data_IF_539580278191
#
_entry.id   IF_539580278191
#
_cell.length_a   1.000
_cell.length_b   1.000
_cell.length_c   1.000
_cell.angle_alpha   90.00
_cell.angle_beta   90.00
_cell.angle_gamma   90.00
#
_symmetry.space_group_name_H-M   'P 1'
#
loop_
_entity.id
_entity.type
_entity.pdbx_description
1 polymer ?
#
# COMPACT_ATOMS: atom_id res chain seq x y z
N UNK A 1 -15.38 -4.20 -5.92
CA UNK A 1 -15.09 -4.65 -4.75
C UNK A 1 -13.38 -5.46 -4.35
N UNK A 2 -13.36 -5.87 -5.51
CA UNK A 2 -12.44 -7.05 -5.74
C UNK A 2 -11.02 -6.32 -5.57
N UNK A 3 -11.23 -5.28 -5.74
CA UNK A 3 -9.34 -4.29 -6.14
C UNK A 3 -9.14 -3.41 -4.41
N UNK A 4 -10.65 -2.84 -3.96
CA UNK A 4 -10.37 -2.67 -2.23
C UNK A 4 -9.60 -3.83 -1.98
N UNK A 5 -10.15 -5.26 -1.24
CA UNK A 5 -10.02 -6.06 -0.71
C UNK A 5 -8.66 -6.69 -1.34
N UNK A 6 -8.19 -6.76 -2.68
CA UNK A 6 -6.48 -6.97 -2.83
C UNK A 6 -5.88 -6.32 -2.20
N UNK A 7 -6.22 -4.75 -2.03
CA UNK A 7 -5.20 -3.67 -1.56
C UNK A 7 -5.22 -3.92 -0.02
N UNK A 8 -6.09 -4.34 0.58
CA UNK A 8 -6.46 -3.80 2.08
C UNK A 8 -6.23 -5.28 2.23
N UNK A 9 -6.13 -6.62 1.71
CA UNK A 9 -6.51 -7.99 2.56
C UNK A 9 -4.55 -8.13 1.88
N UNK A 10 -4.48 -7.79 1.08
CA UNK A 10 -2.79 -8.48 0.61
C UNK A 10 -2.80 -9.31 -0.94
N UNK A 11 -1.91 -9.61 -1.71
CA UNK A 11 -1.82 -10.71 -2.46
C UNK A 11 -1.82 -12.26 -1.71
N UNK A 12 -1.28 -12.38 -1.17
CA UNK A 12 -1.09 -14.16 -0.35
C UNK A 12 -2.69 -14.29 -0.16
N UNK A 13 -3.56 -13.49 0.24
CA UNK A 13 -4.48 -14.37 0.94
C UNK A 13 -6.14 -13.61 -0.40
N UNK A 14 -5.82 -12.90 -1.49
CA UNK A 14 -6.67 -12.58 -2.48
C UNK A 14 -6.81 -13.32 -3.50
N UNK A 15 -7.34 -13.68 -4.34
CA UNK A 15 -7.88 -14.44 -5.11
C UNK A 15 -8.33 -13.39 -6.45
N UNK A 16 -7.75 -11.98 -6.10
CA UNK A 16 -8.07 -11.35 -7.22
C UNK A 16 -7.42 -10.73 -8.28
N UNK A 17 -7.34 -10.41 -9.52
CA UNK A 17 -6.09 -9.80 -10.21
C UNK A 17 -5.09 -8.76 -9.88
N UNK A 18 -5.60 -8.32 -8.82
CA UNK A 18 -4.52 -7.65 -7.92
C UNK A 18 -2.99 -8.07 -7.58
N UNK A 19 -2.84 -9.16 -7.66
CA UNK A 19 -1.52 -10.05 -8.08
C UNK A 19 -0.93 -9.19 -9.20
N UNK A 20 -1.40 -9.18 -10.47
CA UNK A 20 -1.09 -9.04 -11.29
C UNK A 20 0.04 -7.38 -11.92
N UNK A 21 -0.59 -6.60 -11.27
CA UNK A 21 -0.59 -5.24 -11.47
C UNK A 21 0.33 -4.41 -9.96
N UNK A 22 1.35 -3.52 -10.94
CA UNK A 22 1.66 -2.71 -9.40
C UNK A 22 1.03 -1.76 -9.14
N UNK A 23 0.60 -1.63 -7.98
CA UNK A 23 -0.72 -0.28 -7.80
C UNK A 23 0.26 0.82 -7.14
N UNK A 24 1.34 1.55 -7.50
CA UNK A 24 2.09 1.89 -7.09
C UNK A 24 1.34 3.90 -6.67
N UNK A 25 0.46 4.40 -7.59
CA UNK A 25 -0.15 5.31 -7.55
C UNK A 25 -1.50 5.41 -6.26
N UNK A 26 -2.04 4.13 -6.38
CA UNK A 26 -2.56 4.27 -4.85
C UNK A 26 -1.65 4.30 -3.80
N UNK A 27 -0.76 4.01 -3.59
CA UNK A 27 0.48 4.56 -2.53
C UNK A 27 0.75 5.74 -2.37
N UNK A 28 0.79 6.70 -3.62
CA UNK A 28 1.41 7.63 -3.72
C UNK A 28 0.44 8.75 -3.21
N UNK A 29 -1.12 8.81 -3.96
CA UNK A 29 -2.25 9.31 -3.50
C UNK A 29 -2.23 9.21 -2.24
N UNK A 30 -2.34 7.82 -1.33
CA UNK A 30 -2.75 8.06 -0.03
C UNK A 30 -1.37 8.69 0.97
N UNK A 31 -0.25 8.64 0.30
CA UNK A 31 0.80 9.51 0.95
C UNK A 31 0.48 10.78 1.11
N UNK A 32 0.12 11.41 -0.06
CA UNK A 32 -0.40 12.86 -0.31
C UNK A 32 -1.05 13.19 0.13
N UNK A 33 -2.50 12.20 0.48
CA UNK A 33 -3.74 12.46 1.65
C UNK A 33 -2.75 12.71 2.66
N UNK A 34 -1.76 12.06 3.20
CA UNK A 34 -1.36 12.10 5.07
C UNK A 34 -0.59 13.03 4.85
N UNK A 35 -0.13 13.63 3.36
CA UNK A 35 0.64 14.91 3.95
C UNK A 35 0.11 15.90 3.89
N UNK A 36 -1.16 16.40 3.28
CA UNK A 36 -2.36 17.33 3.57
C UNK A 36 -3.09 17.43 4.52
N UNK A 37 -2.92 16.01 4.76
CA UNK A 37 -3.89 16.13 6.91
C UNK A 37 -2.86 16.75 7.57
N UNK A 38 -1.05 16.23 7.56
CA UNK A 38 -0.69 16.72 8.33
C UNK A 38 -0.22 18.24 8.07
N UNK A 39 -0.17 18.65 6.92
CA UNK A 39 -0.28 20.05 6.90
C UNK A 39 -1.38 20.68 7.39
N UNK A 40 -2.71 20.46 7.57
CA UNK A 40 -3.75 20.84 8.41
C UNK A 40 -3.91 20.43 9.33
N UNK A 41 -3.17 19.48 9.70
CA UNK A 41 -3.20 19.23 11.81
C UNK A 41 -2.38 20.46 12.19
N UNK A 42 -0.99 20.87 11.48
CA UNK A 42 -0.11 21.76 11.78
C UNK A 42 -0.81 23.71 11.94
N UNK A 43 -1.93 23.53 10.61
CA UNK A 43 -1.96 25.01 10.66
C UNK A 43 -2.95 25.21 11.67
N UNK A 44 -4.03 24.11 11.94
CA UNK A 44 -5.42 23.91 12.18
C UNK A 44 -5.56 23.62 13.57
N UNK A 45 -4.32 22.93 14.50
CA UNK A 45 -4.51 22.41 15.62
C UNK A 45 -5.65 21.95 15.86
N UNK A 46 -6.47 23.12 16.32
CA UNK A 46 -7.86 23.01 17.29
C UNK A 46 -9.18 21.82 16.50
N UNK A 47 -8.65 22.28 14.77
CA UNK A 47 -9.92 20.98 14.22
C UNK A 47 -9.41 19.34 14.46
N UNK A 48 -7.87 19.34 14.60
CA UNK A 48 -7.37 17.98 14.80
C UNK A 48 -7.37 17.45 15.95
N UNK A 49 -6.96 18.38 17.13
CA UNK A 49 -7.12 17.68 18.18
C UNK A 49 -8.10 16.55 18.84
N UNK A 50 -9.42 17.82 17.89
CA UNK A 50 -10.52 16.00 18.70
C UNK A 50 -10.28 14.71 17.89
N UNK A 51 -9.30 14.77 16.61
CA UNK A 51 -9.20 13.09 16.20
C UNK A 51 -7.57 12.78 17.16
N UNK A 52 -7.21 13.31 17.76
CA UNK A 52 -6.12 12.95 17.95
C UNK A 52 -6.50 12.09 20.16
N UNK A 53 -6.96 10.80 19.97
CA UNK A 53 -7.93 10.74 21.58
C UNK A 53 -6.91 9.90 21.92
N UNK A 54 -6.43 9.00 20.84
CA UNK A 54 -5.60 7.66 21.61
C UNK A 54 -3.63 8.28 21.99
N UNK A 55 -3.43 8.54 23.13
CA UNK A 55 -2.09 8.82 23.70
C UNK A 55 -1.11 7.98 23.28
N UNK A 56 0.26 7.90 22.47
CA UNK A 56 1.12 7.62 22.41
C UNK A 56 1.39 7.26 23.96
N UNK A 57 2.20 5.64 24.17
CA UNK A 57 2.71 4.39 22.77
C UNK A 57 1.15 3.75 22.91
N UNK A 58 0.02 4.04 23.47
CA UNK A 58 -1.23 2.73 23.30
C UNK A 58 -1.46 2.67 21.93
N UNK A 59 -1.39 3.99 20.46
CA UNK A 59 -1.81 3.74 19.78
C UNK A 59 -0.70 3.24 18.97
N UNK A 60 0.75 2.79 19.39
CA UNK A 60 1.38 1.50 18.35
C UNK A 60 1.10 0.68 19.33
N UNK A 61 1.01 -0.13 20.20
CA UNK A 61 0.63 -1.19 20.77
C UNK A 61 -0.72 -1.58 20.17
N UNK A 62 -1.54 -0.94 20.10
CA UNK A 62 -3.19 -1.08 19.18
C UNK A 62 -2.66 -1.49 17.44
N UNK A 63 -1.63 -0.73 16.87
CA UNK A 63 -1.10 -1.09 15.65
C UNK A 63 -0.25 -2.45 15.44
N UNK A 64 0.41 -2.85 16.85
CA UNK A 64 1.21 -4.11 16.49
C UNK A 64 0.33 -5.13 16.40
N UNK A 65 -1.06 -5.35 17.68
CA UNK A 65 -1.62 -6.11 17.88
C UNK A 65 -2.91 -6.14 16.68
N UNK A 66 -3.03 -5.35 16.03
CA UNK A 66 -3.57 -5.17 14.76
C UNK A 66 -3.17 -5.83 13.53
N UNK A 67 -1.71 -5.46 13.58
CA UNK A 67 -1.13 -6.58 11.87
C UNK A 67 -0.62 -7.71 12.77
N UNK A 68 -0.36 -8.11 14.16
CA UNK A 68 -0.40 -9.72 14.25
C UNK A 68 -1.82 -10.29 14.33
N UNK A 69 -2.75 -9.71 14.06
CA UNK A 69 -3.96 -10.40 14.29
C UNK A 69 -4.41 -10.31 12.86
N UNK A 70 -4.00 -9.94 11.56
CA UNK A 70 -4.15 -9.80 10.54
C UNK A 70 -4.04 -10.64 9.73
N UNK A 71 -2.78 -11.58 10.05
CA UNK A 71 -3.08 -12.72 8.93
C UNK A 71 -4.00 -13.63 9.39
N UNK A 72 -4.50 -13.95 10.89
CA UNK A 72 -5.66 -14.69 11.34
C UNK A 72 -7.16 -14.36 11.13
N UNK A 73 -7.29 -13.02 10.66
CA UNK A 73 -8.32 -12.70 10.05
C UNK A 73 -8.40 -12.81 8.75
N UNK A 74 -7.54 -12.76 8.25
CA UNK A 74 -7.29 -12.83 6.29
C UNK A 74 -7.17 -14.38 6.38
N UNK A 75 -6.77 -15.42 6.61
CA UNK A 75 -7.53 -16.73 7.08
C UNK A 75 -9.00 -17.07 6.64
N UNK A 76 -9.70 -16.48 7.59
CA UNK A 76 -11.11 -16.62 7.54
C UNK A 76 -11.79 -15.93 6.70
N UNK A 77 -11.30 -14.97 6.30
CA UNK A 77 -12.13 -13.64 5.12
C UNK A 77 -13.35 -14.55 4.22
N UNK A 78 -12.72 -15.64 3.52
CA UNK A 78 -13.54 -15.96 2.71
C UNK A 78 -14.51 -16.76 3.50
N UNK A 79 -14.14 -17.18 4.29
CA UNK A 79 -15.24 -18.20 4.91
C UNK A 79 -16.82 -17.00 5.80
N UNK A 80 -16.11 -16.39 5.74
CA UNK A 80 -17.44 -15.41 6.51
C UNK A 80 -18.49 -14.83 5.77
N UNK A 81 -19.84 -14.56 6.05
CA UNK A 81 -20.80 -13.92 5.46
C UNK A 81 -20.70 -12.81 4.76
N UNK A 82 -21.10 -12.36 3.67
CA UNK A 82 -20.91 -11.47 3.23
C UNK A 82 -21.25 -9.78 3.71
N UNK A 83 -22.01 -9.80 4.91
CA UNK A 83 -22.07 -9.22 5.55
C UNK A 83 -21.08 -8.81 6.55
N UNK A 84 -20.50 -9.19 6.50
CA UNK A 84 -19.36 -9.26 7.98
C UNK A 84 -17.98 -8.52 7.09
N UNK A 85 -17.59 -9.26 5.90
CA UNK A 85 -16.75 -8.85 5.34
C UNK A 85 -16.15 -7.41 4.93
N UNK A 86 -17.07 -6.28 4.61
CA UNK A 86 -17.01 -5.21 4.96
C UNK A 86 -16.17 -4.50 6.35
N UNK A 87 -16.81 -5.09 7.08
CA UNK A 87 -16.33 -4.95 8.39
C UNK A 87 -14.85 -4.71 8.80
N UNK A 88 -14.69 -5.80 8.06
CA UNK A 88 -12.91 -6.79 8.34
C UNK A 88 -12.09 -5.66 7.32
N UNK A 89 -13.15 -4.99 6.22
CA UNK A 89 -12.36 -3.83 5.39
C UNK A 89 -11.76 -2.54 6.21
N UNK A 90 -12.79 -2.37 6.92
CA UNK A 90 -12.87 -1.28 7.76
C UNK A 90 -12.02 -1.19 8.75
N UNK A 91 -11.75 -2.37 9.57
CA UNK A 91 -10.59 -2.99 10.42
C UNK A 91 -9.02 -2.45 9.70
N UNK A 92 -8.67 -3.52 8.33
CA UNK A 92 -8.24 -3.37 7.52
C UNK A 92 -7.43 -1.71 7.32
N UNK A 93 -8.63 -0.65 6.95
CA UNK A 93 -8.36 0.89 6.47
C UNK A 93 -7.95 1.44 8.44
N UNK A 94 -8.11 1.12 9.47
CA UNK A 94 -7.96 1.55 10.83
C UNK A 94 -5.96 0.93 11.07
N UNK A 95 -6.13 0.17 10.70
CA UNK A 95 -4.22 -0.19 10.57
C UNK A 95 -3.85 0.83 9.79
N UNK A 96 -4.04 1.21 9.18
CA UNK A 96 -3.35 2.26 8.14
C UNK A 96 -3.62 3.99 8.77
N UNK A 97 -4.99 3.67 9.18
CA UNK A 97 -5.58 4.71 10.36
C UNK A 97 -4.17 5.15 11.07
N UNK A 98 -4.25 3.96 12.03
CA UNK A 98 -3.36 3.56 12.81
C UNK A 98 -1.50 4.04 13.07
N UNK A 99 -1.60 3.87 11.82
CA UNK A 99 -0.03 4.07 11.62
C UNK A 99 0.39 5.49 11.11
N UNK A 100 -0.93 6.04 10.05
CA UNK A 100 -0.42 7.80 10.14
C UNK A 100 -0.34 8.60 11.53
N UNK A 101 -1.87 7.70 12.38
CA UNK A 101 -2.06 8.33 13.61
C UNK A 101 -0.33 8.40 14.38
N UNK A 102 0.52 7.57 14.68
CA UNK A 102 1.61 7.43 14.94
C UNK A 102 2.53 8.32 14.41
N UNK A 103 2.64 8.16 13.04
CA UNK A 103 3.73 9.64 12.37
C UNK A 103 3.55 10.74 12.60
N UNK A 104 1.84 11.17 12.79
CA UNK A 104 1.57 12.53 13.42
C UNK A 104 2.10 12.63 14.82
N UNK A 105 1.93 11.69 15.68
CA UNK A 105 2.47 12.16 17.24
C UNK A 105 3.70 12.10 16.88
N UNK A 106 4.35 11.13 16.46
CA UNK A 106 6.22 11.71 16.36
C UNK A 106 6.54 13.05 15.48
N UNK A 107 6.25 13.28 14.20
CA UNK A 107 6.07 14.52 13.50
C UNK A 107 5.81 15.96 14.04
N UNK A 108 4.90 16.18 14.73
CA UNK A 108 4.30 17.03 14.93
C UNK A 108 4.98 17.94 16.21
N UNK A 109 5.40 17.33 17.16
CA UNK A 109 6.60 17.84 17.67
C UNK A 109 7.94 18.47 17.14
N UNK A 110 8.43 17.68 16.51
CA UNK A 110 9.44 18.23 15.57
C UNK A 110 9.47 19.83 15.24
N UNK A 111 8.14 20.13 14.75
CA UNK A 111 7.93 21.42 14.04
C UNK A 111 7.79 22.66 15.38
N UNK A 112 8.21 23.79 15.08
CA UNK A 112 8.49 24.32 16.49
C UNK A 112 7.03 24.84 16.25
N UNK A 113 6.65 25.11 17.62
CA UNK A 113 5.22 25.46 17.94
C UNK A 113 5.11 27.58 17.55
N UNK A 114 5.93 27.88 17.13
CA UNK A 114 5.82 29.47 16.86
C UNK A 114 6.50 29.62 15.60
N UNK A 115 5.83 29.76 14.37
CA UNK A 115 5.92 30.54 13.33
C UNK A 115 5.17 31.92 13.22
N UNK A 116 5.57 32.39 14.29
CA UNK A 116 4.64 34.05 14.34
C UNK A 116 4.75 34.32 12.83
N UNK A 117 6.32 34.38 11.88
CA UNK A 117 6.39 35.11 10.80
C UNK A 117 7.34 33.90 10.16
N UNK A 118 6.63 33.03 9.38
CA UNK A 118 7.36 32.05 8.64
C UNK A 118 8.03 32.75 7.27
N UNK A 119 7.67 34.26 6.71
CA UNK A 119 8.66 34.84 6.08
C UNK A 119 10.32 35.71 6.67
N UNK A 120 9.91 35.86 8.08
CA UNK A 120 10.92 36.39 8.57
C UNK A 120 12.07 34.97 9.00
N UNK A 121 11.92 33.91 9.58
CA UNK A 121 12.59 32.52 9.38
C UNK A 121 13.15 32.36 7.98
N UNK A 122 12.21 32.39 6.55
CA UNK A 122 12.88 32.23 5.28
C UNK A 122 13.82 32.85 4.87
N UNK A 123 13.59 34.70 5.75
CA UNK A 123 14.31 35.31 4.65
C UNK A 123 15.68 35.41 5.64
N UNK A 124 15.59 35.18 7.18
CA UNK A 124 16.75 35.01 8.43
C UNK A 124 17.63 33.94 7.82
N UNK A 125 16.69 32.42 7.21
CA UNK A 125 17.69 31.31 6.37
C UNK A 125 18.15 31.90 4.97
N UNK A 126 17.73 32.92 4.46
CA UNK A 126 18.35 33.42 3.31
C UNK A 126 19.72 33.85 3.63
N UNK A 127 19.52 35.05 4.17
CA UNK A 127 20.26 35.56 4.47
C UNK A 127 22.00 35.11 5.45
N UNK A 128 21.29 34.04 6.32
CA UNK A 128 22.56 33.56 6.47
C UNK A 128 23.09 32.11 5.38
N UNK A 129 22.64 31.67 4.35
CA UNK A 129 22.83 30.94 3.34
C UNK A 129 23.82 31.81 1.93
N UNK A 130 23.21 32.92 1.77
CA UNK A 130 24.00 33.89 1.19
C UNK A 130 25.39 34.45 1.92
N UNK A 131 25.29 34.57 3.38
CA UNK A 131 26.56 35.11 3.81
C UNK A 131 27.62 33.92 3.59
N UNK A 132 26.90 32.76 4.27
CA UNK A 132 28.28 31.36 3.76
C UNK A 132 28.35 31.89 2.40
N UNK A 133 28.01 31.55 1.54
CA UNK A 133 28.09 31.72 0.47
C UNK A 133 29.11 32.72 -0.60
N UNK A 134 28.66 34.10 -0.23
CA UNK A 134 29.81 35.12 -0.20
C UNK A 134 30.83 34.97 0.36
N UNK A 135 31.45 34.25 1.98
CA UNK A 135 32.05 34.08 2.60
C UNK A 135 33.12 32.85 1.57
N UNK A 136 32.24 32.09 1.20
CA UNK A 136 33.20 30.50 0.28
C UNK A 136 33.30 30.55 -1.00
N UNK A 137 32.98 31.86 -1.47
CA UNK A 137 33.70 32.46 -2.69
C UNK A 137 34.60 33.49 -2.76
N UNK A 138 34.80 34.68 -1.25
CA UNK A 138 36.17 35.92 -1.21
C UNK A 138 37.02 35.26 -2.26
N UNK A 139 37.91 34.37 -2.48
CA UNK A 139 38.60 33.87 -3.55
C UNK A 139 38.28 34.35 -4.67
N UNK A 140 37.52 34.70 -5.06
CA UNK A 140 36.75 34.90 -6.32
C UNK A 140 37.27 36.97 -6.94
N UNK A 141 37.72 37.38 -5.61
CA UNK A 141 37.72 39.05 -5.97
C UNK A 141 36.06 39.77 -5.47
N UNK A 142 35.88 40.69 -4.70
CA UNK A 142 35.44 41.39 -3.78
C UNK A 142 33.66 41.04 -4.78
N UNK A 143 33.88 41.89 -6.21
CA UNK A 143 32.66 41.74 -6.94
C UNK A 143 31.97 40.43 -6.99
N UNK A 144 33.02 39.61 -7.94
CA UNK A 144 32.83 38.10 -8.54
C UNK A 144 32.06 37.06 -7.20
N UNK A 145 32.94 37.53 -6.29
CA UNK A 145 32.41 36.67 -5.08
C UNK A 145 30.86 37.29 -4.70
N UNK A 146 30.91 38.35 -4.41
CA UNK A 146 29.48 38.81 -4.23
C UNK A 146 28.31 37.97 -5.30
N UNK A 147 28.76 38.48 -6.13
CA UNK A 147 27.30 37.57 -7.11
C UNK A 147 27.11 36.27 -7.19
N UNK A 148 28.34 35.62 -7.42
CA UNK A 148 28.40 33.91 -6.77
C UNK A 148 27.74 33.71 -5.68
N UNK A 149 27.86 34.43 -4.42
CA UNK A 149 27.33 34.17 -3.38
C UNK A 149 26.20 33.93 -2.93
N UNK A 150 25.36 35.19 -3.60
CA UNK A 150 23.69 35.82 -4.05
C UNK A 150 23.46 34.28 -4.67
N UNK A 151 23.91 33.79 -5.82
CA UNK A 151 23.17 32.66 -6.58
C UNK A 151 23.09 31.60 -6.02
N UNK A 152 24.72 31.17 -5.45
CA UNK A 152 25.00 29.96 -4.79
C UNK A 152 24.09 29.93 -3.57
N UNK A 153 23.59 30.98 -2.29
CA UNK A 153 23.30 30.96 -1.45
C UNK A 153 21.54 30.77 -1.63
N UNK A 154 21.55 31.38 -2.93
CA UNK A 154 19.66 31.49 -3.58
C UNK A 154 19.29 30.23 -3.88
N UNK A 155 20.04 29.40 -4.60
CA UNK A 155 20.28 27.90 -4.99
C UNK A 155 20.12 26.93 -3.41
N UNK A 156 21.21 27.20 -3.12
CA UNK A 156 21.15 26.51 -1.86
C UNK A 156 19.75 26.75 -0.99
N UNK A 157 18.85 27.87 -0.39
CA UNK A 157 17.83 27.47 0.49
C UNK A 157 16.96 26.57 -0.55
N UNK A 158 16.75 27.20 -2.08
CA UNK A 158 15.65 26.36 -2.67
C UNK A 158 15.83 24.83 -3.02
N UNK A 159 17.43 24.31 -2.87
CA UNK A 159 17.77 22.96 -2.67
C UNK A 159 17.18 22.10 -1.41
N UNK A 160 17.16 23.44 -0.36
CA UNK A 160 17.26 22.96 1.21
C UNK A 160 15.40 22.77 1.20
N UNK A 161 14.54 23.56 1.03
CA UNK A 161 13.00 23.33 1.02
C UNK A 161 12.63 22.11 0.06
N UNK A 162 13.30 22.20 -0.80
CA UNK A 162 12.72 20.84 -2.31
C UNK A 162 13.46 19.49 -0.92
N UNK A 163 14.50 19.51 -0.81
CA UNK A 163 14.95 18.29 0.02
C UNK A 163 13.96 18.18 1.48
N UNK A 164 13.79 19.36 2.01
CA UNK A 164 12.15 19.32 3.44
C UNK A 164 11.14 18.54 2.33
N UNK A 165 10.36 18.86 1.34
CA UNK A 165 9.87 18.64 1.17
C UNK A 165 9.69 17.30 0.66
N UNK A 166 10.73 17.00 -0.17
CA UNK A 166 10.86 15.30 -0.33
C UNK A 166 10.60 14.78 0.80
N UNK A 167 11.53 14.79 1.75
CA UNK A 167 11.43 14.35 2.56
C UNK A 167 10.21 14.02 3.81
N UNK A 168 9.38 15.13 3.97
CA UNK A 168 7.65 15.23 4.17
C UNK A 168 7.00 14.08 3.34
N UNK A 169 7.08 13.76 1.59
CA UNK A 169 6.45 12.72 1.40
C UNK A 169 6.88 11.83 1.26
N UNK A 170 8.15 11.10 1.28
CA UNK A 170 9.15 10.26 1.05
C UNK A 170 8.58 9.09 2.74
N UNK A 171 8.77 9.83 3.56
CA UNK A 171 8.91 9.62 5.07
C UNK A 171 7.15 8.56 5.36
N UNK A 172 6.10 8.92 4.83
CA UNK A 172 5.04 8.63 4.94
C UNK A 172 4.77 7.34 3.80
N UNK A 173 5.56 7.34 2.68
CA UNK A 173 5.56 6.27 1.47
C UNK A 173 6.48 5.17 2.13
N UNK A 174 7.29 5.55 2.86
CA UNK A 174 8.16 4.39 3.04
C UNK A 174 8.12 3.98 4.48
N UNK A 175 7.29 4.18 5.60
CA UNK A 175 6.08 3.81 6.20
C UNK A 175 5.82 2.97 5.79
N UNK A 176 4.39 3.51 4.66
CA UNK A 176 3.64 2.16 3.99
C UNK A 176 4.42 1.14 3.49
N UNK A 177 5.64 1.07 2.96
CA UNK A 177 6.43 0.46 2.49
C UNK A 177 6.61 -0.72 3.84
N UNK A 178 7.09 -0.07 4.54
CA UNK A 178 7.15 -0.88 5.72
C UNK A 178 6.12 -1.79 6.49
N UNK A 179 5.02 -1.09 6.82
CA UNK A 179 4.14 -2.00 7.41
C UNK A 179 3.38 -3.08 6.15
N UNK A 180 3.47 -2.92 5.02
CA UNK A 180 3.30 -3.72 4.13
C UNK A 180 4.19 -4.91 3.89
N UNK A 181 5.41 -5.02 3.91
CA UNK A 181 6.46 -5.79 4.06
C UNK A 181 6.38 -6.17 5.20
N UNK A 182 6.10 -5.26 6.16
CA UNK A 182 6.37 -6.76 7.68
C UNK A 182 4.69 -7.64 7.58
N UNK A 183 3.68 -7.20 6.83
CA UNK A 183 2.32 -7.71 6.63
C UNK A 183 2.78 -9.06 5.91
N UNK A 184 3.45 -8.70 4.92
CA UNK A 184 3.63 -9.65 3.59
C UNK A 184 4.45 -10.92 4.46
N UNK A 185 5.39 -10.78 5.25
CA UNK A 185 6.14 -11.51 5.66
C UNK A 185 5.39 -12.55 6.83
N UNK A 186 4.76 -11.58 7.48
CA UNK A 186 4.22 -12.36 8.41
C UNK A 186 3.15 -13.30 7.93
N UNK A 187 2.14 -13.12 6.65
CA UNK A 187 1.53 -13.40 6.41
C UNK A 187 1.69 -14.85 5.56
N UNK A 188 3.16 -15.00 4.31
CA UNK A 188 4.03 -15.61 4.10
C UNK A 188 4.14 -16.65 5.34
N UNK A 189 5.02 -16.54 6.45
CA UNK A 189 4.88 -16.84 7.58
C UNK A 189 3.48 -17.90 8.15
N UNK A 190 2.99 -17.30 8.49
CA UNK A 190 1.44 -17.86 8.86
C UNK A 190 0.97 -18.81 7.85
N UNK A 191 1.18 -18.72 6.58
CA UNK A 191 0.42 -19.32 5.36
C UNK A 191 1.60 -20.91 5.41
N UNK A 192 2.54 -20.77 5.17
CA UNK A 192 3.67 -21.43 5.09
C UNK A 192 3.58 -22.41 6.55
N UNK A 193 3.89 -22.24 7.42
CA UNK A 193 3.89 -22.97 8.94
C UNK A 193 2.68 -23.07 9.37
N UNK A 194 1.41 -22.48 9.41
CA UNK A 194 0.31 -22.75 10.35
C UNK A 194 -0.88 -23.05 8.93
N UNK A 195 -0.75 -22.70 7.83
CA UNK A 195 -1.95 -22.97 7.19
C UNK A 195 -2.21 -24.35 6.25
N UNK A 196 -0.75 -24.25 5.54
CA UNK A 196 -0.19 -25.05 4.61
C UNK A 196 -0.79 -26.78 5.45
N UNK A 197 0.40 -26.86 6.64
CA UNK A 197 -0.06 -28.56 7.38
C UNK A 197 -0.92 -28.95 7.79
N UNK A 198 -1.99 -27.78 8.36
CA UNK A 198 -3.50 -28.11 8.45
C UNK A 198 -4.32 -28.53 7.47
N UNK A 199 -4.11 -27.88 6.41
CA UNK A 199 -4.91 -28.32 5.04
C UNK A 199 -4.46 -29.67 4.60
N UNK A 200 -3.18 -30.24 4.82
CA UNK A 200 -2.47 -31.00 3.97
C UNK A 200 -2.64 -32.27 5.25
N UNK A 201 -2.94 -31.98 6.14
CA UNK A 201 -3.00 -32.96 7.19
C UNK A 201 -4.23 -33.09 7.17
N UNK A 202 -5.03 -32.63 6.99
CA UNK A 202 -7.05 -33.04 6.21
C UNK A 202 -7.00 -33.57 5.26
N UNK A 203 -5.99 -33.03 4.21
CA UNK A 203 -6.26 -33.75 3.05
C UNK A 203 -5.89 -35.65 3.13
N UNK A 204 -4.49 -35.70 4.21
CA UNK A 204 -4.08 -36.72 4.51
C UNK A 204 -5.09 -37.93 4.95
N UNK A 205 -5.55 -37.00 6.14
CA UNK A 205 -6.77 -38.18 6.94
C UNK A 205 -8.14 -38.56 5.74
N UNK A 206 -8.45 -37.64 5.10
CA UNK A 206 -9.57 -37.95 4.14
C UNK A 206 -8.84 -39.35 2.59
N UNK A 207 -7.48 -39.37 2.46
CA UNK A 207 -7.19 -40.21 2.32
C UNK A 207 -6.73 -41.35 2.23
N UNK A 208 -6.60 -41.70 4.04
CA UNK A 208 -6.73 -42.95 4.45
C UNK A 208 -7.48 -44.19 4.28
N UNK A 209 -6.87 -45.09 3.60
CA UNK A 209 -7.57 -45.90 2.69
C UNK A 209 -7.63 -47.13 3.51
N UNK A 210 -9.45 -46.82 4.27
CA UNK A 210 -10.08 -47.77 4.29
C UNK A 210 -11.59 -48.06 3.55
N UNK A 211 -11.32 -48.62 2.77
CA UNK A 211 -12.14 -49.63 1.66
C UNK A 211 -11.38 -50.11 0.15
N UNK A 212 -11.27 -51.54 0.45
CA UNK A 212 -10.72 -52.33 -0.36
C UNK A 212 -11.83 -52.29 -1.36
N UNK A 213 -11.79 -51.93 -2.38
CA UNK A 213 -12.34 -51.84 -3.81
C UNK A 213 -11.61 -53.21 -4.28
N UNK A 214 -12.62 -54.76 -4.33
CA UNK A 214 -11.94 -56.02 -4.56
C UNK A 214 -11.57 -56.06 -6.18
N UNK A 215 -11.16 -56.64 -6.32
CA UNK A 215 -10.28 -56.48 -7.68
C UNK A 215 -11.41 -57.66 -7.91
N UNK A 216 -12.76 -57.48 -9.14
CA UNK A 216 -13.36 -58.15 -9.99
C UNK A 216 -12.53 -58.07 -11.08
N UNK A 217 -12.01 -59.32 -11.54
CA UNK A 217 -11.58 -59.75 -12.88
C UNK A 217 -12.70 -59.67 -13.90
N UNK A 218 -12.36 -59.05 -15.03
CA UNK A 218 -12.51 -59.22 -16.40
C UNK A 218 -13.62 -60.18 -16.70
N UNK A 219 -14.49 -59.54 -17.63
CA UNK A 219 -14.47 -60.16 -18.79
C UNK A 219 -15.99 -59.62 -19.55
N UNK A 220 -15.65 -59.58 -21.40
CA UNK A 220 -16.78 -59.12 -21.85
C UNK A 220 -17.14 -57.65 -22.03
N UNK A 221 -17.85 -56.80 -23.57
CA UNK A 221 -16.96 -57.29 -24.49
C UNK A 221 -16.97 -55.75 -25.62
N UNK A 222 -16.52 -55.76 -26.86
CA UNK A 222 -16.65 -55.01 -27.86
C UNK A 222 -17.63 -54.20 -27.91
N UNK A 223 -17.23 -52.98 -28.54
CA UNK A 223 -18.39 -51.78 -29.26
C UNK A 223 -18.84 -50.67 -28.47
N UNK A 224 -18.51 -49.69 -28.84
CA UNK A 224 -19.13 -47.91 -29.45
C UNK A 224 -17.82 -47.42 -30.06
N UNK A 225 -17.53 -47.55 -31.31
CA UNK A 225 -17.51 -46.94 -31.99
C UNK A 225 -17.34 -44.64 -31.51
N UNK A 226 -16.62 -44.07 -31.66
CA UNK A 226 -16.58 -42.61 -31.32
C UNK A 226 -17.23 -41.82 -32.66
N UNK A 227 -18.60 -41.39 -32.47
CA UNK A 227 -18.92 -40.58 -34.07
C UNK A 227 -18.20 -39.12 -33.84
N UNK A 228 -17.12 -38.78 -34.50
CA UNK A 228 -17.34 -37.51 -34.40
C UNK A 228 -18.13 -36.36 -34.98
N UNK A 229 -18.98 -35.83 -34.61
CA UNK A 229 -19.76 -34.50 -34.51
C UNK A 229 -19.06 -33.39 -35.28
N UNK A 230 -19.12 -33.45 -36.99
CA UNK A 230 -18.79 -32.65 -37.77
C UNK A 230 -19.94 -31.50 -37.61
N UNK A 231 -19.64 -29.90 -37.33
CA UNK A 231 -20.51 -29.35 -37.55
C UNK A 231 -20.63 -28.83 -39.65
N UNK A 232 -21.75 -28.70 -39.80
CA UNK A 232 -21.53 -28.81 -41.54
C UNK A 232 -21.25 -26.97 -41.97
N UNK A 233 -20.52 -26.93 -42.85
CA UNK A 233 -20.26 -24.84 -43.42
C UNK A 233 -21.54 -24.83 -44.40
N UNK A 234 -21.99 -24.17 -44.05
CA UNK A 234 -23.40 -23.67 -45.21
C UNK A 234 -22.89 -22.11 -45.85
N UNK A 235 -22.26 -22.79 -47.38
CA UNK A 235 -21.82 -21.37 -48.05
C UNK A 235 -22.87 -21.40 -49.20
N UNK A 236 -23.13 -20.33 -49.05
CA UNK A 236 -23.76 -20.41 -50.68
C UNK A 236 -25.19 -20.88 -51.44
N UNK A 237 -25.92 -20.09 -51.65
CA UNK A 237 -26.60 -19.49 -53.18
C UNK A 237 -27.02 -18.30 -52.77
N UNK A 238 -26.69 -17.61 -54.45
CA UNK A 238 -27.16 -16.69 -55.20
C UNK A 238 -28.69 -16.40 -55.41
N UNK A 239 -29.26 -15.78 -55.46
CA UNK A 239 -29.55 -15.45 -56.59
C UNK A 239 -30.29 -13.82 -56.30
N UNK A 240 -30.31 -12.66 -56.81
CA UNK A 240 -31.55 -11.53 -57.64
C UNK A 240 -32.67 -11.23 -56.75
N UNK A 241 -32.78 -10.65 -56.50
CA UNK A 241 -33.71 -9.16 -57.64
C UNK A 241 -33.66 -7.71 -57.04
N UNK A 242 -33.54 -6.82 -57.89
CA UNK A 242 -34.00 -5.89 -58.22
C UNK A 242 -34.55 -4.35 -57.20
N UNK A 243 -34.10 -3.47 -57.76
CA UNK A 243 -34.99 -1.97 -58.03
C UNK A 243 -35.92 -1.55 -56.78
N UNK A 244 -35.48 -0.30 -55.89
CA UNK A 244 -35.60 0.91 -56.44
C UNK A 244 -34.82 1.84 -55.51
#
# INVERSE_FOLDING_TARGET
>A
MDYLEGSLIGPIWSDTEYKKRRHLGAHIILSVLMLLFFVLSYLRPQWTDRFIFVPYPGSLVFLIILVLLTPLLSSFYYRLPLAIRPLLLILYMFKYILLFYILLHFFLPLVPEQIDDASVLVLERMDNHISASIGFFEFAGSLFGMILGIVAGGLWVVLEMLLIVALLLTVPLLSFGLIRGIQYLLDFTYKKYVFQPIIDGKKRKRRAPGIRQSPIEDLDSHTRTRIPVQFPRENDRDSDDSAQ
#
